data_IF_198813708896
#
_entry.id   IF_198813708896
#
_cell.length_a   1.000
_cell.length_b   1.000
_cell.length_c   1.000
_cell.angle_alpha   90.00
_cell.angle_beta   90.00
_cell.angle_gamma   90.00
#
_symmetry.space_group_name_H-M   'P 1'
#
loop_
_entity.id
_entity.type
_entity.pdbx_description
1 polymer ?
#
# COMPACT_ATOMS: atom_id res chain seq x y z
N UNK A 1 -2.51 30.97 4.41
CA UNK A 1 -1.80 30.79 6.19
C UNK A 1 -0.83 30.01 5.99
N UNK A 2 0.11 30.61 5.92
CA UNK A 2 1.83 29.55 6.36
C UNK A 2 1.65 28.68 7.31
N UNK A 3 1.64 27.42 6.82
CA UNK A 3 1.78 26.40 7.92
C UNK A 3 3.34 26.29 8.78
N UNK A 4 4.04 26.59 9.08
CA UNK A 4 4.93 26.68 10.07
C UNK A 4 5.17 25.02 10.25
N UNK A 5 6.49 24.38 9.57
CA UNK A 5 6.43 23.13 10.01
C UNK A 5 6.93 23.34 11.57
N UNK A 6 6.02 22.44 12.18
CA UNK A 6 6.83 22.38 13.80
C UNK A 6 7.36 20.40 13.60
N UNK A 7 8.70 20.89 13.74
CA UNK A 7 9.69 19.55 13.54
C UNK A 7 9.13 18.39 14.72
N UNK A 8 8.51 19.01 15.59
CA UNK A 8 8.11 18.01 16.67
C UNK A 8 6.62 17.75 16.78
N UNK A 9 5.93 18.58 16.00
CA UNK A 9 4.87 17.86 15.68
C UNK A 9 3.91 16.10 14.95
N UNK A 10 3.36 15.49 15.72
CA UNK A 10 2.68 14.27 15.78
C UNK A 10 1.55 14.25 15.20
N UNK A 11 1.40 14.14 14.00
CA UNK A 11 -0.09 13.87 13.11
C UNK A 11 -0.92 12.64 13.40
N UNK A 12 -2.13 12.74 13.59
CA UNK A 12 -2.94 11.74 13.59
C UNK A 12 -3.64 11.44 12.75
N UNK A 13 -4.59 10.53 12.21
CA UNK A 13 -5.62 10.19 11.18
C UNK A 13 -6.38 11.80 10.98
N UNK A 14 -6.83 12.01 11.60
CA UNK A 14 -7.48 13.06 11.67
C UNK A 14 -6.86 14.52 11.19
N UNK A 15 -5.41 14.40 11.02
CA UNK A 15 -4.94 15.16 9.90
C UNK A 15 -4.88 14.93 8.25
N UNK A 16 -4.51 13.67 8.04
CA UNK A 16 -4.48 13.18 7.19
C UNK A 16 -5.08 14.23 5.86
N UNK A 17 -6.71 14.18 6.14
CA UNK A 17 -7.37 15.05 5.32
C UNK A 17 -6.94 16.79 4.85
N UNK A 18 -6.17 17.18 5.60
CA UNK A 18 -5.74 18.11 6.17
C UNK A 18 -4.18 18.04 4.93
N UNK A 19 -3.54 17.59 5.17
CA UNK A 19 -2.56 17.08 4.81
C UNK A 19 -2.77 16.99 3.09
N UNK A 20 -3.69 16.27 2.78
CA UNK A 20 -3.92 15.79 1.44
C UNK A 20 -4.82 16.94 0.52
N UNK A 21 -4.97 18.22 1.68
CA UNK A 21 -5.68 19.32 1.07
C UNK A 21 -4.90 20.53 0.51
N UNK A 22 -3.01 19.95 1.08
CA UNK A 22 -2.37 20.83 0.46
C UNK A 22 -1.66 20.43 -0.84
N UNK A 23 -2.15 19.17 -1.26
CA UNK A 23 -1.80 18.73 -2.78
C UNK A 23 -2.98 19.63 -3.57
N UNK A 24 -2.18 20.27 -4.33
CA UNK A 24 -3.67 20.99 -5.20
C UNK A 24 -3.86 20.99 -6.59
N UNK A 25 -2.16 20.18 -7.04
CA UNK A 25 -1.95 19.67 -8.49
C UNK A 25 -3.26 19.53 -9.18
N UNK A 26 -3.28 18.72 -10.41
CA UNK A 26 -3.95 18.64 -10.66
C UNK A 26 -4.00 17.11 -11.27
N UNK A 27 -4.87 16.33 -10.17
CA UNK A 27 -4.73 15.44 -9.55
C UNK A 27 -6.34 14.89 -10.40
N UNK A 28 -6.31 13.73 -11.31
CA UNK A 28 -7.19 13.40 -11.93
C UNK A 28 -8.04 11.97 -10.94
N UNK A 29 -7.00 11.44 -10.06
CA UNK A 29 -7.93 9.87 -9.62
C UNK A 29 -8.35 10.73 -7.87
N UNK A 30 -8.27 11.63 -7.28
CA UNK A 30 -8.50 11.91 -6.04
C UNK A 30 -9.56 10.63 -5.38
N UNK A 31 -10.55 9.84 -6.02
CA UNK A 31 -11.49 8.93 -5.23
C UNK A 31 -10.83 8.03 -5.09
N UNK A 32 -9.29 7.53 -6.50
CA UNK A 32 -8.50 6.33 -6.01
C UNK A 32 -7.35 6.83 -4.82
N UNK A 33 -7.18 8.27 -4.62
CA UNK A 33 -6.40 8.37 -3.11
C UNK A 33 -7.24 8.49 -1.91
N UNK A 34 -8.38 8.88 -1.82
CA UNK A 34 -8.69 8.70 -0.89
C UNK A 34 -9.26 6.98 -0.34
N UNK A 35 -9.75 6.28 -1.11
CA UNK A 35 -10.30 4.57 -1.27
C UNK A 35 -8.91 3.65 -0.87
N UNK A 36 -7.82 4.72 -0.25
CA UNK A 36 -6.40 4.03 0.14
C UNK A 36 -6.40 4.21 1.52
N UNK A 37 -6.76 5.59 1.87
CA UNK A 37 -6.23 6.35 3.00
C UNK A 37 -6.02 5.37 4.25
N UNK A 38 -7.65 4.54 4.96
CA UNK A 38 -7.35 3.93 6.14
C UNK A 38 -6.78 2.64 6.69
N UNK A 39 -6.50 2.25 5.02
CA UNK A 39 -5.91 1.38 4.67
C UNK A 39 -4.35 1.37 5.26
N UNK A 40 -3.51 2.67 4.87
CA UNK A 40 -2.24 3.22 4.30
C UNK A 40 -2.21 3.79 6.08
N UNK A 41 -3.25 4.41 6.44
CA UNK A 41 -2.85 4.67 7.85
C UNK A 41 -2.78 3.51 8.95
N UNK A 42 -3.84 2.65 8.73
CA UNK A 42 -3.46 1.78 9.70
C UNK A 42 -2.13 0.69 9.63
N UNK A 43 -1.88 0.40 8.07
CA UNK A 43 -0.50 -0.32 7.67
C UNK A 43 0.84 0.46 8.76
N UNK A 44 0.78 1.78 8.66
CA UNK A 44 1.81 2.69 8.70
C UNK A 44 1.98 3.12 10.21
N UNK A 45 0.74 3.07 11.10
CA UNK A 45 0.83 3.49 12.22
C UNK A 45 1.07 2.51 13.41
N UNK A 46 0.43 0.94 13.23
CA UNK A 46 0.29 0.04 13.84
C UNK A 46 0.92 -1.10 13.79
N UNK A 47 1.25 -1.51 12.06
CA UNK A 47 1.52 -2.41 11.71
C UNK A 47 3.25 -2.90 10.94
N UNK A 48 3.71 -1.92 9.97
CA UNK A 48 4.28 -1.79 9.62
C UNK A 48 5.92 -2.08 10.74
N UNK A 49 7.14 -2.38 10.24
CA UNK A 49 7.96 -2.20 11.30
C UNK A 49 9.35 -1.69 10.62
N UNK A 50 9.38 0.16 9.86
CA UNK A 50 9.69 0.38 9.38
C UNK A 50 9.66 2.22 10.07
N UNK A 51 10.24 2.75 10.19
CA UNK A 51 10.57 4.41 10.37
C UNK A 51 11.36 4.92 9.56
N UNK A 52 11.39 6.71 9.31
CA UNK A 52 12.54 7.25 8.89
C UNK A 52 13.94 6.83 9.01
N UNK A 53 14.19 7.25 10.14
CA UNK A 53 15.71 6.58 10.82
C UNK A 53 16.19 5.03 10.48
N UNK A 54 15.17 4.17 10.09
CA UNK A 54 15.61 2.56 9.74
C UNK A 54 14.74 2.61 8.19
N UNK A 55 14.60 3.08 7.85
CA UNK A 55 14.09 3.32 6.29
C UNK A 55 15.26 2.37 5.40
N UNK A 56 16.75 2.25 5.73
CA UNK A 56 17.89 1.91 4.71
C UNK A 56 17.82 0.44 5.45
N UNK A 57 17.63 -0.28 6.57
CA UNK A 57 17.56 -1.31 7.51
C UNK A 57 16.96 -2.70 6.89
N UNK A 58 18.41 -3.16 6.61
CA UNK A 58 17.81 -4.94 6.13
C UNK A 58 16.75 -5.50 7.06
N UNK A 59 16.45 -5.26 7.74
CA UNK A 59 15.95 -5.90 8.67
C UNK A 59 14.30 -5.43 8.74
N UNK A 60 14.11 -4.05 8.02
CA UNK A 60 12.95 -3.17 8.14
C UNK A 60 11.77 -4.30 7.55
N UNK A 61 10.41 -3.79 7.82
CA UNK A 61 9.09 -4.31 6.46
C UNK A 61 9.77 -3.39 4.82
N UNK A 62 8.83 -3.99 4.39
CA UNK A 62 9.17 -3.54 3.26
C UNK A 62 7.80 -3.02 2.63
N UNK A 63 7.03 -2.05 1.97
CA UNK A 63 5.87 -2.04 1.53
C UNK A 63 5.97 -1.22 0.19
N UNK A 64 5.19 -2.12 -0.28
CA UNK A 64 5.21 -1.83 -2.18
C UNK A 64 3.40 -1.17 -2.16
N UNK A 65 3.71 0.29 -2.65
CA UNK A 65 2.25 0.36 -3.15
C UNK A 65 2.72 0.29 -4.75
N UNK A 66 1.62 -0.68 -5.59
CA UNK A 66 1.28 -0.95 -6.88
C UNK A 66 0.45 -0.34 -7.34
N UNK A 67 -1.20 0.00 -6.48
CA UNK A 67 -1.82 1.06 -6.87
C UNK A 67 -1.38 2.48 -6.64
N UNK A 68 -0.67 2.60 -7.90
CA UNK A 68 0.30 3.77 -7.84
C UNK A 68 -0.47 5.03 -7.94
N UNK A 69 -1.70 4.94 -8.79
CA UNK A 69 -2.83 6.50 -9.24
C UNK A 69 -3.44 7.13 -7.93
N UNK A 70 -3.25 8.13 -7.97
CA UNK A 70 -3.85 8.71 -6.60
C UNK A 70 -2.70 8.44 -5.46
N UNK A 71 -1.76 8.97 -5.60
CA UNK A 71 -0.53 9.28 -4.41
C UNK A 71 -0.94 9.98 -3.24
N UNK A 72 -1.82 10.25 -3.33
CA UNK A 72 -1.74 12.08 -1.96
C UNK A 72 -2.30 11.26 -0.62
N UNK A 73 -3.17 10.09 -0.81
CA UNK A 73 -3.07 9.28 0.96
C UNK A 73 -1.69 8.99 1.14
N UNK A 74 -0.73 8.19 0.06
CA UNK A 74 0.14 7.58 0.76
C UNK A 74 1.20 9.07 0.93
N UNK A 75 1.57 9.75 0.22
CA UNK A 75 2.49 11.19 0.63
C UNK A 75 1.79 11.80 1.95
N UNK A 76 0.65 11.84 2.41
CA UNK A 76 0.07 12.46 3.35
C UNK A 76 0.61 11.45 4.83
N UNK A 77 0.07 10.21 4.78
CA UNK A 77 0.95 9.23 5.87
C UNK A 77 2.06 8.82 5.38
N UNK A 78 3.10 9.53 4.75
CA UNK A 78 4.50 9.48 4.50
C UNK A 78 4.96 10.88 5.65
N UNK A 79 4.31 11.92 4.96
CA UNK A 79 4.42 13.24 5.99
C UNK A 79 4.47 13.21 7.07
N UNK A 80 2.78 12.25 7.68
CA UNK A 80 2.37 11.98 8.84
C UNK A 80 3.52 11.67 9.48
N UNK A 81 4.22 10.57 9.23
CA UNK A 81 5.18 9.46 9.76
C UNK A 81 7.00 10.08 10.13
N UNK A 82 6.75 11.19 8.84
CA UNK A 82 8.37 11.98 8.88
C UNK A 82 8.86 11.58 8.36
N UNK A 83 8.49 10.43 7.39
CA UNK A 83 9.38 10.07 5.87
C UNK A 83 9.90 11.52 4.92
N UNK A 84 8.45 12.16 4.60
CA UNK A 84 9.04 13.16 3.84
C UNK A 84 8.68 14.38 4.83
N UNK A 85 9.39 15.62 3.95
CA UNK A 85 8.73 17.01 4.76
C UNK A 85 7.31 17.49 4.46
N UNK A 86 6.53 18.21 5.05
CA UNK A 86 5.03 18.55 5.04
C UNK A 86 5.49 19.50 3.96
N UNK A 87 6.46 20.59 4.04
CA UNK A 87 6.58 21.83 3.00
C UNK A 87 6.65 21.17 1.66
N UNK A 88 6.96 19.70 1.66
CA UNK A 88 7.04 19.07 -0.01
C UNK A 88 5.49 18.93 -0.74
N UNK A 89 4.63 18.55 0.25
CA UNK A 89 3.05 18.23 -0.06
C UNK A 89 2.45 19.20 -0.77
N UNK A 90 2.62 21.13 -0.93
CA UNK A 90 2.02 21.69 -2.02
C UNK A 90 2.82 22.11 -3.23
N UNK A 91 3.76 21.49 -3.52
CA UNK A 91 4.76 21.01 -4.47
C UNK A 91 4.11 19.69 -5.82
N UNK A 92 2.95 19.47 -4.87
CA UNK A 92 2.56 17.91 -5.85
C UNK A 92 2.48 18.39 -7.29
N UNK A 93 3.07 17.46 -7.89
CA UNK A 93 2.63 17.47 -9.37
C UNK A 93 3.56 18.55 -10.39
N UNK A 94 4.13 19.34 -9.54
CA UNK A 94 4.93 19.92 -10.38
C UNK A 94 6.17 19.61 -11.00
N UNK A 95 6.79 20.44 -12.04
CA UNK A 95 8.28 20.06 -12.65
C UNK A 95 8.87 19.60 -11.64
N UNK A 96 9.63 20.54 -10.48
CA UNK A 96 10.63 20.11 -9.65
C UNK A 96 10.53 19.24 -8.24
N UNK A 97 9.09 18.81 -8.38
CA UNK A 97 8.92 18.00 -7.17
C UNK A 97 9.45 16.65 -6.80
N UNK A 98 9.54 16.30 -5.98
CA UNK A 98 9.98 14.89 -5.82
C UNK A 98 8.27 14.05 -5.66
N UNK A 99 7.49 14.55 -5.44
CA UNK A 99 5.85 14.30 -5.04
C UNK A 99 5.12 14.53 -6.35
N UNK A 100 5.39 13.22 -7.57
CA UNK A 100 4.64 12.96 -9.35
C UNK A 100 3.30 12.53 -8.90
N UNK A 101 2.65 12.40 -10.00
CA UNK A 101 1.47 11.82 -9.94
C UNK A 101 1.33 10.49 -9.76
N UNK A 102 2.73 9.74 -9.56
CA UNK A 102 2.89 8.75 -9.13
C UNK A 102 4.37 8.42 -8.04
N UNK A 103 4.50 7.65 -7.22
CA UNK A 103 5.76 7.65 -6.28
C UNK A 103 6.91 7.03 -6.92
N UNK A 104 7.78 7.89 -6.85
CA UNK A 104 9.43 7.08 -7.40
C UNK A 104 10.02 6.77 -6.39
N UNK A 105 10.69 5.83 -6.59
CA UNK A 105 11.56 4.92 -5.62
C UNK A 105 12.83 6.24 -5.19
N UNK A 106 13.14 6.67 -6.46
CA UNK A 106 14.39 7.65 -6.31
C UNK A 106 14.05 8.88 -5.34
N UNK A 107 13.10 9.45 -5.66
CA UNK A 107 13.12 11.03 -5.08
C UNK A 107 12.42 10.68 -3.76
N UNK A 108 11.21 9.98 -3.96
CA UNK A 108 10.27 9.68 -2.43
C UNK A 108 10.99 8.67 -1.44
N UNK A 109 11.77 9.75 -0.43
CA UNK A 109 11.75 8.58 1.13
C UNK A 109 10.73 7.51 1.52
N UNK A 110 11.08 6.33 1.54
CA UNK A 110 10.05 5.54 2.27
C UNK A 110 9.72 4.76 1.35
N UNK A 111 9.35 5.15 -0.19
CA UNK A 111 8.30 4.41 -1.51
C UNK A 111 9.55 3.50 -1.73
N UNK A 112 9.00 1.80 -1.97
CA UNK A 112 10.11 0.86 -1.85
C UNK A 112 10.24 0.34 -3.83
N UNK A 113 9.26 1.04 -4.21
CA UNK A 113 9.07 1.06 -5.58
C UNK A 113 8.96 2.50 -6.01
N UNK A 114 9.09 2.37 -7.54
CA UNK A 114 8.12 3.82 -8.40
C UNK A 114 7.25 3.12 -9.17
N UNK A 115 6.54 3.38 -8.80
CA UNK A 115 4.73 2.73 -9.61
C UNK A 115 4.11 3.83 -10.23
N UNK A 116 2.78 2.93 -10.63
CA UNK A 116 2.08 3.97 -11.88
C UNK A 116 1.93 2.34 -13.19
N UNK A 117 2.81 1.84 -13.38
CA UNK A 117 2.41 0.61 -13.60
C UNK A 117 1.70 -0.69 -13.32
N UNK A 118 0.06 -1.19 -13.49
CA UNK A 118 -0.70 -1.69 -12.67
C UNK A 118 -0.17 -3.13 -13.06
N UNK A 119 0.23 -4.19 -12.17
CA UNK A 119 0.43 -5.09 -12.34
C UNK A 119 1.87 -5.64 -11.80
N UNK A 120 2.46 -4.72 -11.95
CA UNK A 120 3.98 -4.68 -11.16
C UNK A 120 4.40 -4.94 -9.88
N UNK A 121 3.63 -4.34 -8.71
CA UNK A 121 3.81 -4.78 -7.77
C UNK A 121 3.87 -5.77 -7.10
N UNK A 122 3.18 -6.71 -6.91
CA UNK A 122 2.85 -7.96 -6.81
C UNK A 122 3.35 -8.72 -6.79
N UNK A 123 4.26 -9.44 -8.34
CA UNK A 123 5.15 -9.88 -8.90
C UNK A 123 6.74 -9.14 -8.15
N UNK A 124 7.02 -8.20 -7.73
CA UNK A 124 8.08 -7.48 -7.50
C UNK A 124 8.21 -7.93 -5.80
N UNK A 125 7.02 -7.75 -5.28
CA UNK A 125 6.86 -8.56 -3.70
C UNK A 125 6.81 -9.94 -3.56
N UNK A 126 6.86 -10.76 -4.58
CA UNK A 126 6.77 -12.58 -4.53
C UNK A 126 8.56 -12.07 -4.72
N UNK A 127 9.13 -11.30 -5.57
CA UNK A 127 10.46 -11.55 -5.46
C UNK A 127 11.67 -11.22 -4.27
N UNK A 128 11.17 -9.90 -3.81
CA UNK A 128 11.56 -9.28 -2.51
C UNK A 128 11.36 -10.25 -1.47
N UNK A 129 10.32 -11.33 -0.97
CA UNK A 129 10.01 -12.33 -0.56
C UNK A 129 10.86 -13.26 -0.40
N UNK A 130 10.96 -13.97 -1.51
CA UNK A 130 12.04 -14.77 -2.40
C UNK A 130 13.35 -14.66 -1.88
N UNK A 131 14.18 -13.46 -1.87
CA UNK A 131 15.01 -12.95 -1.88
C UNK A 131 15.55 -12.55 -0.24
N UNK A 132 14.38 -12.14 0.68
CA UNK A 132 14.46 -11.99 1.92
C UNK A 132 15.11 -13.40 2.24
N UNK A 133 14.18 -14.27 2.37
CA UNK A 133 14.18 -15.28 1.85
C UNK A 133 15.44 -16.58 1.86
N UNK A 134 15.75 -16.23 0.42
CA UNK A 134 17.25 -16.80 0.12
C UNK A 134 18.59 -16.48 0.98
N UNK A 135 18.28 -14.85 1.58
CA UNK A 135 19.00 -14.33 2.23
C UNK A 135 18.75 -14.33 4.08
N UNK A 136 18.06 -15.85 4.38
CA UNK A 136 18.00 -16.01 5.47
C UNK A 136 17.62 -15.32 6.63
N UNK A 137 16.88 -14.30 5.87
CA UNK A 137 15.97 -12.97 7.04
C UNK A 137 14.58 -13.43 7.34
N UNK A 138 14.07 -13.93 7.93
CA UNK A 138 13.21 -14.41 8.08
C UNK A 138 11.79 -13.38 8.96
N UNK A 139 12.72 -12.77 9.38
CA UNK A 139 11.81 -11.62 10.33
C UNK A 139 11.24 -11.10 9.40
N UNK A 140 11.45 -9.83 8.05
CA UNK A 140 10.93 -9.11 7.62
C UNK A 140 9.69 -9.55 6.35
N UNK A 141 8.90 -8.85 6.92
CA UNK A 141 7.32 -8.76 5.99
C UNK A 141 7.60 -7.88 4.97
N UNK A 142 6.89 -8.78 4.03
CA UNK A 142 6.88 -7.54 2.72
C UNK A 142 5.23 -7.69 2.18
N UNK A 143 4.78 -6.65 1.88
CA UNK A 143 3.69 -5.76 1.61
C UNK A 143 3.15 -5.05 0.54
N UNK A 144 2.20 -5.70 -0.07
CA UNK A 144 1.85 -4.80 -1.55
C UNK A 144 0.43 -4.33 -1.48
N UNK A 145 -0.01 -2.66 -1.86
CA UNK A 145 -0.92 -2.54 -1.98
C UNK A 145 -1.61 -2.29 -3.69
N UNK A 146 -2.49 -3.40 -3.63
CA UNK A 146 -2.93 -3.40 -5.09
C UNK A 146 -4.18 -2.75 -5.12
N UNK A 147 -4.82 -2.25 -5.99
CA UNK A 147 -6.34 -2.48 -6.51
C UNK A 147 -7.04 -3.41 -7.04
N UNK A 148 -8.64 -3.71 -6.73
CA UNK A 148 -8.73 -4.08 -7.71
C UNK A 148 -9.15 -4.52 -9.26
N UNK A 149 -9.10 -3.26 -9.99
CA UNK A 149 -9.00 -3.20 -11.57
C UNK A 149 -7.44 -3.51 -11.34
N UNK A 150 -6.28 -3.54 -10.49
CA UNK A 150 -5.08 -4.56 -11.40
C UNK A 150 -5.27 -5.67 -11.10
N UNK A 151 -6.06 -6.33 -10.70
CA UNK A 151 -6.16 -7.96 -10.48
C UNK A 151 -6.84 -8.38 -12.15
N UNK A 152 -6.70 -7.40 -12.70
CA UNK A 152 -6.88 -7.50 -14.51
C UNK A 152 -6.01 -7.82 -14.98
N UNK A 153 -4.82 -7.43 -15.13
CA UNK A 153 -3.35 -8.00 -15.25
C UNK A 153 -2.88 -9.31 -14.83
N UNK A 154 -2.51 -9.47 -15.67
CA UNK A 154 -1.72 -11.19 -16.09
C UNK A 154 -0.57 -11.40 -15.25
N UNK A 155 -0.12 -10.21 -15.24
CA UNK A 155 1.01 -10.69 -14.22
C UNK A 155 0.79 -10.98 -12.67
N UNK A 156 -0.39 -10.59 -12.18
CA UNK A 156 -1.16 -10.43 -10.79
C UNK A 156 -1.40 -11.96 -10.60
N UNK A 157 -1.71 -12.40 -11.94
CA UNK A 157 -2.45 -14.03 -11.23
C UNK A 157 -1.27 -14.77 -11.70
N UNK A 158 0.20 -14.81 -12.58
CA UNK A 158 1.48 -15.68 -11.98
C UNK A 158 1.72 -15.35 -11.07
N UNK A 159 1.81 -14.16 -10.41
CA UNK A 159 2.28 -14.09 -9.15
C UNK A 159 1.58 -14.84 -8.06
N UNK A 160 0.11 -14.76 -7.92
CA UNK A 160 -0.85 -15.16 -7.10
C UNK A 160 -0.61 -16.63 -6.74
N UNK A 161 -0.65 -17.52 -8.64
CA UNK A 161 -0.38 -19.13 -8.51
C UNK A 161 0.77 -19.11 -8.21
N UNK A 162 2.41 -18.76 -7.94
CA UNK A 162 3.29 -18.82 -7.48
C UNK A 162 3.48 -18.80 -6.50
N UNK A 163 2.64 -17.70 -5.21
CA UNK A 163 3.35 -17.47 -4.19
C UNK A 163 2.61 -18.50 -2.95
N UNK A 164 1.71 -18.79 -3.33
CA UNK A 164 0.40 -20.00 -2.65
C UNK A 164 1.35 -20.94 -2.09
N UNK A 165 1.83 -21.78 -3.49
CA UNK A 165 2.45 -23.06 -3.13
C UNK A 165 4.09 -22.98 -2.79
N UNK A 166 4.54 -21.90 -3.33
CA UNK A 166 5.89 -21.70 -2.62
C UNK A 166 5.65 -21.03 -1.14
N UNK A 167 4.71 -20.66 -0.85
CA UNK A 167 4.87 -21.05 1.94
C UNK A 167 5.42 -19.82 1.38
N UNK A 168 4.90 -18.26 0.83
CA UNK A 168 5.80 -17.45 1.03
C UNK A 168 5.12 -16.50 2.17
N UNK A 169 5.03 -16.93 3.22
CA UNK A 169 4.32 -16.93 4.88
C UNK A 169 4.41 -15.01 5.31
N UNK A 170 5.78 -14.75 4.92
CA UNK A 170 6.08 -12.82 5.06
C UNK A 170 5.61 -12.34 3.91
N UNK A 171 5.02 -12.81 2.84
CA UNK A 171 4.18 -12.01 1.68
C UNK A 171 2.28 -11.65 2.12
N UNK A 172 2.34 -10.83 2.44
CA UNK A 172 1.32 -9.57 2.05
C UNK A 172 0.74 -8.77 1.51
N UNK A 173 -0.77 -8.94 0.70
CA UNK A 173 -1.36 -8.52 0.18
C UNK A 173 -2.62 -7.85 0.68
N UNK A 174 -2.80 -6.62 0.45
CA UNK A 174 -3.95 -5.67 0.51
C UNK A 174 -4.83 -5.43 -0.46
N UNK A 175 -5.74 -5.72 -1.14
CA UNK A 175 -6.54 -5.41 -2.45
C UNK A 175 -7.60 -4.44 -1.70
N UNK A 176 -7.60 -2.92 -2.21
CA UNK A 176 -8.73 -2.09 -2.22
C UNK A 176 -9.69 -2.62 -2.93
N UNK A 177 -10.74 -3.13 -2.57
CA UNK A 177 -11.78 -3.07 -3.77
C UNK A 177 -12.44 -1.79 -3.34
N UNK A 178 -12.68 -1.04 -4.33
CA UNK A 178 -13.53 -0.15 -4.62
C UNK A 178 -14.48 -0.05 -5.85
N UNK A 179 -14.79 -1.58 -6.58
CA UNK A 179 -15.63 -1.63 -7.45
C UNK A 179 -15.47 -0.81 -8.85
N UNK A 180 -14.28 -0.97 -8.96
CA UNK A 180 -13.02 -0.20 -10.36
C UNK A 180 -12.49 -1.73 -11.19
N UNK A 181 -13.08 -2.91 -11.11
CA UNK A 181 -12.72 -4.10 -12.00
C UNK A 181 -13.28 -3.98 -12.94
N UNK A 182 -12.66 -4.26 -14.31
CA UNK A 182 -13.48 -4.56 -15.51
C UNK A 182 -14.32 -5.76 -15.43
N UNK A 183 -13.51 -6.72 -15.06
CA UNK A 183 -14.12 -7.91 -14.84
C UNK A 183 -14.58 -8.87 -13.37
N UNK A 184 -15.76 -9.42 -13.59
CA UNK A 184 -16.06 -10.18 -12.00
C UNK A 184 -15.27 -11.18 -12.15
N UNK A 185 -14.95 -11.54 -10.95
CA UNK A 185 -14.19 -12.87 -10.59
C UNK A 185 -15.53 -13.72 -9.87
N UNK A 186 -15.22 -15.03 -10.54
CA UNK A 186 -16.41 -16.03 -10.07
C UNK A 186 -15.86 -16.18 -8.25
N UNK A 187 -17.10 -16.03 -7.43
CA UNK A 187 -16.92 -16.28 -6.01
C UNK A 187 -15.92 -15.13 -5.40
N UNK A 188 -15.60 -13.73 -5.75
CA UNK A 188 -14.64 -12.63 -5.54
C UNK A 188 -13.29 -12.90 -5.41
N UNK A 189 -13.33 -11.83 -4.79
CA UNK A 189 -11.02 -11.57 -4.95
C UNK A 189 -10.64 -12.32 -4.33
N UNK A 190 -11.39 -12.91 -2.77
CA UNK A 190 -10.93 -13.69 -1.72
C UNK A 190 -10.83 -15.10 -2.64
N UNK A 191 -11.94 -15.53 -2.89
CA UNK A 191 -12.01 -17.09 -3.47
C UNK A 191 -10.61 -17.85 -4.37
N UNK A 192 -10.42 -16.37 -5.26
CA UNK A 192 -9.18 -16.68 -6.39
C UNK A 192 -8.06 -16.98 -5.19
N UNK A 193 -7.06 -16.14 -4.41
CA UNK A 193 -6.28 -16.45 -3.83
C UNK A 193 -6.26 -17.29 -2.64
N UNK A 194 -7.53 -17.82 -2.12
CA UNK A 194 -7.80 -19.03 -1.35
C UNK A 194 -7.62 -20.53 -2.31
N UNK A 195 -7.90 -20.40 -3.69
CA UNK A 195 -7.97 -21.30 -4.59
C UNK A 195 -6.38 -21.66 -5.61
N UNK A 196 -5.41 -20.44 -4.78
CA UNK A 196 -3.90 -20.40 -4.97
C UNK A 196 -3.51 -20.87 -4.06
N UNK A 197 -3.98 -21.40 -2.65
CA UNK A 197 -2.98 -21.81 -1.40
C UNK A 197 -3.29 -20.23 -0.43
N UNK A 198 -3.64 -19.39 -0.62
CA UNK A 198 -3.66 -18.02 -0.08
C UNK A 198 -4.08 -17.90 1.74
N UNK A 199 -4.06 -17.54 2.62
CA UNK A 199 -5.15 -17.20 3.51
C UNK A 199 -5.49 -16.02 3.11
N UNK A 200 -6.96 -15.99 3.26
CA UNK A 200 -7.66 -14.95 2.86
C UNK A 200 -8.47 -14.11 3.70
N UNK A 201 -9.11 -12.87 4.18
CA UNK A 201 -10.25 -12.20 4.57
C UNK A 201 -10.49 -10.96 4.09
N UNK A 202 -11.86 -10.91 3.82
CA UNK A 202 -12.56 -9.52 3.56
C UNK A 202 -12.68 -8.61 5.02
N UNK A 203 -12.77 -7.63 4.90
CA UNK A 203 -13.42 -6.36 5.93
C UNK A 203 -13.75 -5.23 4.97
N UNK A 204 -14.13 -4.15 6.00
CA UNK A 204 -14.47 -3.05 6.04
C UNK A 204 -13.45 -2.37 5.92
N UNK A 205 -13.03 -1.48 4.89
CA UNK A 205 -11.73 -1.15 4.52
C UNK A 205 -12.01 0.35 5.54
N UNK A 206 -12.48 0.89 5.92
CA UNK A 206 -12.82 2.03 6.93
C UNK A 206 -12.87 1.48 8.80
N UNK A 207 -12.99 0.30 8.81
CA UNK A 207 -12.94 -0.18 9.56
C UNK A 207 -11.35 -0.67 10.38
N UNK A 208 -10.79 0.42 10.71
CA UNK A 208 -9.30 0.28 11.62
C UNK A 208 -9.34 -0.49 12.83
N UNK A 209 -10.11 -1.15 13.32
CA UNK A 209 -9.95 -1.96 14.09
C UNK A 209 -10.05 -3.79 13.15
N UNK A 210 -10.67 -3.59 12.55
CA UNK A 210 -11.18 -5.09 11.72
C UNK A 210 -9.67 -4.56 10.71
N UNK A 211 -9.09 -3.86 9.96
CA UNK A 211 -8.13 -3.81 9.47
C UNK A 211 -7.16 -4.36 10.25
N UNK A 212 -7.02 -3.53 11.12
CA UNK A 212 -5.60 -4.12 12.16
C UNK A 212 -5.95 -5.87 12.55
N UNK A 213 -6.90 -6.12 12.63
CA UNK A 213 -7.12 -7.77 13.31
C UNK A 213 -6.92 -8.30 12.01
N UNK A 214 -7.16 -8.00 10.54
CA UNK A 214 -7.10 -8.49 9.35
C UNK A 214 -5.17 -8.67 9.46
N UNK A 215 -4.97 -7.14 9.49
CA UNK A 215 -3.35 -7.44 9.10
C UNK A 215 -2.25 -8.12 10.01
N UNK A 216 -3.21 -8.82 11.23
CA UNK A 216 -2.21 -9.21 12.03
C UNK A 216 -2.94 -10.67 12.19
N UNK A 217 -3.78 -10.98 11.34
CA UNK A 217 -4.49 -12.69 11.56
C UNK A 217 -3.01 -13.72 11.28
N UNK A 218 -3.11 -14.93 11.99
CA UNK A 218 -2.37 -16.08 11.82
C UNK A 218 -2.44 -16.69 10.50
N UNK A 219 -1.47 -16.65 9.81
CA UNK A 219 -1.67 -17.53 8.28
C UNK A 219 0.05 -18.37 8.27
N UNK A 220 -0.56 -19.15 9.17
CA UNK A 220 1.03 -20.58 9.24
C UNK A 220 1.62 -20.90 7.98
N UNK A 221 2.61 -20.93 7.22
CA UNK A 221 3.08 -21.63 5.97
C UNK A 221 2.26 -20.70 4.82
N UNK A 222 1.94 -19.77 4.76
CA UNK A 222 0.55 -19.07 3.60
C UNK A 222 0.92 -17.70 3.61
N UNK A 223 0.95 -17.72 2.34
CA UNK A 223 1.10 -16.00 2.58
C UNK A 223 -0.13 -15.38 2.21
N UNK A 224 -0.82 -14.13 2.72
CA UNK A 224 -1.56 -14.04 2.98
C UNK A 224 -2.10 -12.66 2.28
N UNK A 225 -4.01 -12.42 1.75
CA UNK A 225 -4.29 -11.66 1.58
C UNK A 225 -5.48 -10.68 2.40
N UNK A 226 -5.73 -9.65 2.26
CA UNK A 226 -6.64 -8.47 3.10
C UNK A 226 -7.54 -7.91 1.73
N UNK A 227 -8.78 -8.30 1.47
CA UNK A 227 -9.43 -7.27 0.70
C UNK A 227 -10.56 -6.70 1.33
N UNK A 228 -9.80 -5.46 1.14
CA UNK A 228 -10.57 -4.42 2.09
C UNK A 228 -11.77 -3.61 1.26
N UNK A 229 -12.51 -3.78 1.32
CA UNK A 229 -14.05 -3.51 0.70
C UNK A 229 -14.19 -1.69 1.20
N UNK A 230 -14.44 -0.90 0.01
CA UNK A 230 -14.71 0.18 0.41
C UNK A 230 -16.06 1.28 -0.36
N UNK A 231 -16.35 2.23 -0.25
CA UNK A 231 -17.40 2.49 -1.34
C UNK A 231 -16.72 2.84 -2.69
N UNK A 232 -17.79 2.48 -3.52
CA UNK A 232 -17.83 1.90 -5.20
C UNK A 232 -16.92 3.58 -5.70
N UNK A 233 -15.90 3.32 -6.68
CA UNK A 233 -15.31 4.32 -7.72
C UNK A 233 -16.22 5.59 -7.69
N UNK A 234 -17.60 5.05 -8.48
CA UNK A 234 -18.18 5.85 -9.13
C UNK A 234 -19.64 5.94 -8.03
N UNK A 235 -19.96 5.90 -6.74
CA UNK A 235 -20.90 6.09 -5.97
C UNK A 235 -20.84 7.77 -5.58
#
# INVERSE_FOLDING_TARGET
MTITADENRRYGYDDLPGLMSLMTGDEKHGPAATSTLDVLWVLYDRVLRVTPERRDDALRDRFLLSKGHGPMAYYAVLAAKGFVPVDWLPGFGSYDSPLGHHPDRVLVPGAEIGSGSLGHGLPIAVGSALGLRAQALHDPAVWVLIGDAELDEGSNHEAIAFAGPAGLERLHTIVVDNSSASHALPGGIAARFEAAGWSAVTVDGRDHEALYAAFTAPHPGRPHVVVARVEPKNA
#
